data_IF_637972205228
#
_entry.id   IF_637972205228
#
_cell.length_a   1.000
_cell.length_b   1.000
_cell.length_c   1.000
_cell.angle_alpha   90.00
_cell.angle_beta   90.00
_cell.angle_gamma   90.00
#
_symmetry.space_group_name_H-M   'P 1'
#
loop_
_entity.id
_entity.type
_entity.pdbx_description
1 polymer ?
#
# COMPACT_ATOMS: atom_id res chain seq x y z
N UNK A 1 -7.68 13.70 -9.98
CA UNK A 1 -6.13 14.41 -9.54
C UNK A 1 -5.05 14.12 -10.48
N UNK A 2 -4.79 12.75 -10.69
CA UNK A 2 -3.76 11.92 -11.38
C UNK A 2 -3.19 12.23 -12.29
N UNK A 3 -4.67 13.15 -13.69
CA UNK A 3 -4.23 13.81 -14.68
C UNK A 3 -4.45 15.13 -14.73
N UNK A 4 -3.73 16.07 -13.99
CA UNK A 4 -3.85 17.23 -13.99
C UNK A 4 -1.99 17.50 -14.28
N UNK A 5 -2.06 18.25 -14.95
CA UNK A 5 -0.90 18.89 -15.30
C UNK A 5 0.66 19.21 -14.95
N UNK A 6 0.10 19.36 -13.42
CA UNK A 6 1.31 19.82 -12.38
C UNK A 6 1.65 18.99 -11.80
N UNK A 7 1.17 17.68 -11.76
CA UNK A 7 1.24 16.28 -10.76
C UNK A 7 1.72 15.76 -11.68
N UNK A 8 2.68 14.90 -10.61
CA UNK A 8 3.42 13.79 -10.34
C UNK A 8 2.58 12.37 -10.62
N UNK A 9 1.58 11.54 -11.52
CA UNK A 9 0.96 10.08 -11.22
C UNK A 9 1.50 9.27 -10.61
N UNK A 10 2.60 9.16 -10.88
CA UNK A 10 4.28 7.64 -10.51
C UNK A 10 4.62 7.49 -9.37
N UNK A 11 4.74 8.90 -8.29
CA UNK A 11 5.14 9.23 -7.20
C UNK A 11 3.49 9.48 -6.32
N UNK A 12 2.47 10.00 -6.40
CA UNK A 12 0.97 10.07 -6.14
C UNK A 12 0.63 9.10 -5.34
N UNK A 13 0.53 8.79 -4.09
CA UNK A 13 0.21 7.90 -3.19
C UNK A 13 -1.02 7.93 -2.64
N UNK A 14 -2.06 7.01 -2.47
CA UNK A 14 -3.45 7.27 -1.74
C UNK A 14 -3.23 6.71 0.01
N UNK A 15 -3.96 6.95 0.79
CA UNK A 15 -4.27 6.15 2.32
C UNK A 15 -5.65 4.94 2.08
N UNK A 16 -5.84 5.62 0.82
CA UNK A 16 -7.49 4.70 0.63
C UNK A 16 -7.09 3.23 -0.51
N UNK A 17 -7.13 2.14 0.00
CA UNK A 17 -6.91 1.11 0.05
C UNK A 17 -8.38 0.34 -1.50
N UNK A 18 -9.01 0.96 -1.19
CA UNK A 18 -10.49 0.67 -2.09
C UNK A 18 -9.88 1.53 -3.14
N UNK A 19 -9.86 2.93 -3.28
CA UNK A 19 -9.45 3.53 -4.10
C UNK A 19 -8.27 3.51 -5.06
N UNK A 20 -7.11 2.86 -4.29
CA UNK A 20 -6.23 2.46 -5.25
C UNK A 20 -6.30 1.00 -5.95
N UNK A 21 -7.27 0.44 -5.26
CA UNK A 21 -7.60 -1.11 -5.83
C UNK A 21 -8.35 -0.87 -7.30
N UNK A 22 -9.48 0.16 -7.39
CA UNK A 22 -10.38 0.81 -8.69
C UNK A 22 -9.19 1.24 -9.45
N UNK A 23 -8.31 2.26 -9.30
CA UNK A 23 -7.30 3.22 -10.12
C UNK A 23 -6.57 2.18 -10.33
N UNK A 24 -5.37 1.56 -9.49
CA UNK A 24 -3.74 1.25 -9.73
C UNK A 24 -3.86 -0.53 -10.15
N UNK A 25 -5.29 -1.04 -9.57
CA UNK A 25 -5.20 -2.61 -9.31
C UNK A 25 -4.64 -3.23 -8.32
N UNK A 26 -4.74 -4.85 -8.28
CA UNK A 26 -4.51 -5.24 -6.79
C UNK A 26 -2.62 -5.39 -6.54
N UNK A 27 -1.95 -5.75 -7.40
CA UNK A 27 -0.56 -5.64 -7.13
C UNK A 27 -0.20 -4.20 -6.53
N UNK A 28 -1.01 -3.07 -7.02
CA UNK A 28 -0.68 -1.97 -6.34
C UNK A 28 -1.03 -1.97 -4.61
N UNK A 29 -2.49 -2.55 -4.70
CA UNK A 29 -3.02 -2.53 -3.21
C UNK A 29 -1.95 -3.87 -1.87
N UNK A 30 -1.18 -4.35 -2.57
CA UNK A 30 -0.64 -5.08 -2.00
C UNK A 30 0.64 -4.58 -1.68
N UNK A 31 1.01 -3.41 -2.53
CA UNK A 31 2.09 -2.80 -2.18
C UNK A 31 2.14 -1.32 -1.07
N UNK A 32 0.93 -1.11 -1.48
CA UNK A 32 0.07 0.40 -0.22
C UNK A 32 0.11 -0.24 0.86
N UNK A 33 -1.04 -1.99 1.38
CA UNK A 33 -0.67 -2.76 2.58
C UNK A 33 0.30 -2.81 2.75
N UNK A 34 1.45 -3.26 2.61
CA UNK A 34 2.96 -3.48 3.12
C UNK A 34 2.84 -2.02 3.86
N UNK A 35 3.18 -0.93 3.45
CA UNK A 35 3.98 0.47 2.82
C UNK A 35 2.93 0.78 4.83
N UNK A 36 1.77 1.21 4.47
CA UNK A 36 0.63 1.59 5.48
C UNK A 36 0.92 0.71 6.98
N UNK A 37 1.24 -0.87 6.97
CA UNK A 37 1.33 -1.78 8.02
C UNK A 37 2.49 -1.43 8.56
N UNK A 38 3.77 -1.61 7.53
CA UNK A 38 5.16 -0.96 8.17
C UNK A 38 5.45 0.00 9.32
N UNK A 39 4.37 1.22 8.33
CA UNK A 39 4.66 2.62 8.89
C UNK A 39 3.89 2.68 10.36
N UNK A 40 2.78 1.67 10.59
CA UNK A 40 1.87 1.85 11.78
C UNK A 40 2.85 1.18 12.88
N UNK A 41 3.42 0.09 12.42
CA UNK A 41 4.19 -1.32 13.25
C UNK A 41 5.90 -0.12 13.75
N UNK A 42 6.29 0.40 12.86
CA UNK A 42 7.41 1.49 13.12
C UNK A 42 6.75 2.34 13.73
N UNK A 43 5.80 2.93 13.66
CA UNK A 43 5.59 4.37 14.63
C UNK A 43 5.75 3.92 15.73
N UNK A 44 5.18 2.51 16.52
CA UNK A 44 4.93 2.02 17.76
C UNK A 44 6.20 1.54 18.42
N UNK A 45 7.24 1.64 17.35
CA UNK A 45 8.59 1.23 17.80
C UNK A 45 9.07 -0.17 17.99
N UNK A 46 7.45 -0.95 17.54
CA UNK A 46 7.65 -2.19 17.45
C UNK A 46 8.16 -2.69 16.19
N UNK A 47 9.03 -4.26 16.14
CA UNK A 47 9.63 -4.76 14.79
C UNK A 47 8.98 -5.89 14.37
N UNK A 48 8.47 -6.13 13.47
CA UNK A 48 7.71 -7.18 12.80
C UNK A 48 8.82 -8.07 11.71
N UNK A 49 8.98 -9.26 11.04
CA UNK A 49 9.81 -9.55 10.40
C UNK A 49 9.15 -9.06 9.14
N UNK A 50 9.89 -8.88 7.82
CA UNK A 50 8.93 -8.69 6.45
C UNK A 50 7.88 -9.77 6.58
N UNK A 51 8.97 -11.06 6.30
CA UNK A 51 8.05 -12.15 6.26
C UNK A 51 6.70 -12.42 6.20
N UNK A 52 6.31 -11.94 7.95
CA UNK A 52 5.60 -12.38 8.42
C UNK A 52 3.94 -11.05 7.89
N UNK A 53 4.90 -9.80 7.38
CA UNK A 53 4.10 -8.74 6.64
C UNK A 53 3.64 -8.88 5.89
N UNK A 54 4.28 -10.11 4.60
CA UNK A 54 4.58 -10.25 3.04
C UNK A 54 3.39 -11.18 3.23
N UNK A 55 3.36 -12.17 4.19
CA UNK A 55 2.33 -13.17 3.85
C UNK A 55 0.85 -12.58 3.79
N UNK A 56 0.88 -11.81 5.12
CA UNK A 56 -0.40 -11.33 5.58
C UNK A 56 -1.36 -10.51 4.01
N UNK A 57 -0.41 -9.49 3.69
CA UNK A 57 -0.45 -9.05 2.29
C UNK A 57 -0.65 -9.78 1.46
N UNK A 58 -0.25 -10.58 1.00
CA UNK A 58 -0.10 -11.72 -0.13
C UNK A 58 -1.95 -12.69 0.04
N UNK A 59 -2.13 -12.72 1.86
CA UNK A 59 -3.47 -13.57 1.72
C UNK A 59 -4.39 -12.68 1.42
N UNK A 60 -4.57 -11.23 1.79
CA UNK A 60 -5.59 -10.01 1.40
C UNK A 60 -5.32 -9.83 0.32
N UNK A 61 -4.67 -10.46 -0.62
CA UNK A 61 -4.66 -9.68 -2.23
C UNK A 61 -4.93 -10.96 -2.66
N UNK A 62 -4.66 -12.33 -2.44
CA UNK A 62 -5.07 -13.77 -2.96
C UNK A 62 -6.57 -13.83 -3.47
N UNK A 63 -7.31 -12.98 -3.85
CA UNK A 63 -8.74 -12.98 -4.63
C UNK A 63 -8.88 -12.19 -5.35
#
# INVERSE_FOLDING_TARGET
VLSERHIDPKRTSSNDICEIFQVLGIEAVRKAIQREMHNVISFDGSYVNYRHLALLCDVMTAK
#
